data_IF_829624194966
#
_entry.id   IF_829624194966
#
_cell.length_a   1.000
_cell.length_b   1.000
_cell.length_c   1.000
_cell.angle_alpha   90.00
_cell.angle_beta   90.00
_cell.angle_gamma   90.00
#
_symmetry.space_group_name_H-M   'P 1'
#
loop_
_entity.id
_entity.type
_entity.pdbx_description
1 polymer ?
#
# COMPACT_ATOMS: atom_id res chain seq x y z
N UNK A 1 2.67 -28.50 4.37
CA UNK A 1 1.77 -28.84 2.83
C UNK A 1 2.61 -27.67 2.07
N UNK A 2 2.86 -28.01 1.25
CA UNK A 2 3.70 -27.30 0.00
C UNK A 2 2.74 -26.83 -1.08
N UNK A 3 1.95 -25.87 -1.22
CA UNK A 3 0.86 -25.59 -2.18
C UNK A 3 1.73 -25.16 -3.31
N UNK A 4 1.21 -25.45 -4.78
CA UNK A 4 1.72 -25.32 -5.98
C UNK A 4 1.87 -23.78 -6.48
N UNK A 5 2.77 -23.77 -7.14
CA UNK A 5 2.56 -22.64 -7.84
C UNK A 5 1.21 -22.12 -8.68
N UNK A 6 0.77 -22.93 -9.34
CA UNK A 6 -0.57 -22.81 -10.30
C UNK A 6 -1.46 -22.23 -8.90
N UNK A 7 -1.64 -22.29 -8.34
CA UNK A 7 -2.80 -22.29 -7.10
C UNK A 7 -2.46 -20.83 -6.23
N UNK A 8 -1.07 -20.37 -5.98
CA UNK A 8 -0.98 -18.87 -5.82
C UNK A 8 -0.97 -18.13 -6.88
N UNK A 9 -0.65 -18.21 -7.77
CA UNK A 9 -1.18 -17.68 -9.33
C UNK A 9 -2.36 -17.28 -9.72
N UNK A 10 -3.28 -18.63 -9.59
CA UNK A 10 -4.93 -18.61 -9.79
C UNK A 10 -5.42 -17.04 -8.72
N UNK A 11 -5.12 -17.02 -7.31
CA UNK A 11 -5.48 -16.56 -6.55
C UNK A 11 -5.06 -15.10 -6.61
N UNK A 12 -3.86 -14.61 -7.26
CA UNK A 12 -2.92 -13.69 -7.59
C UNK A 12 -3.76 -12.95 -8.85
N UNK A 13 -4.16 -13.89 -10.07
CA UNK A 13 -5.16 -13.47 -11.02
C UNK A 13 -6.71 -12.56 -10.72
N UNK A 14 -6.90 -13.80 -9.67
CA UNK A 14 -8.34 -13.16 -9.22
C UNK A 14 -8.49 -11.73 -8.34
N UNK A 15 -7.12 -11.92 -7.88
CA UNK A 15 -7.15 -10.25 -6.92
C UNK A 15 -6.64 -9.20 -8.09
N UNK A 16 -5.98 -9.45 -9.21
CA UNK A 16 -5.85 -8.30 -9.98
C UNK A 16 -6.83 -8.25 -10.97
N UNK A 17 -7.99 -9.00 -11.27
CA UNK A 17 -8.72 -8.75 -12.08
C UNK A 17 -10.34 -8.24 -11.46
N UNK A 18 -9.78 -7.95 -10.47
CA UNK A 18 -10.70 -7.39 -9.17
C UNK A 18 -10.96 -5.44 -9.33
N UNK A 19 -11.60 -5.40 -9.50
CA UNK A 19 -11.96 -3.68 -9.50
C UNK A 19 -12.20 -3.23 -7.96
N UNK A 20 -12.52 -3.84 -7.45
CA UNK A 20 -13.44 -3.40 -5.73
C UNK A 20 -12.42 -4.68 -4.62
N UNK A 21 -13.46 -4.72 -3.70
CA UNK A 21 -13.29 -5.25 -2.44
C UNK A 21 -13.69 -6.83 -2.73
N UNK A 22 -12.64 -7.33 -2.68
CA UNK A 22 -12.92 -9.30 -3.18
C UNK A 22 -13.54 -9.62 -1.17
N UNK A 23 -13.93 -10.35 -1.63
CA UNK A 23 -14.33 -11.76 0.31
C UNK A 23 -13.83 -12.78 -0.21
N UNK A 24 -13.72 -13.32 1.01
CA UNK A 24 -13.55 -14.98 0.92
C UNK A 24 -14.13 -15.75 -0.01
N UNK A 25 -15.81 -15.51 -0.23
CA UNK A 25 -16.92 -16.02 -1.31
C UNK A 25 -16.42 -15.92 -2.82
N UNK A 26 -15.97 -14.78 -2.71
CA UNK A 26 -15.38 -14.36 -4.27
C UNK A 26 -14.30 -15.41 -4.54
N UNK A 27 -13.33 -15.10 -3.94
CA UNK A 27 -11.87 -15.96 -4.14
C UNK A 27 -12.86 -18.24 -3.89
N UNK A 28 -13.38 -17.97 -3.40
CA UNK A 28 -13.60 -19.52 -3.68
C UNK A 28 -14.38 -19.86 -4.68
N UNK A 29 -15.40 -18.63 -4.86
CA UNK A 29 -16.29 -19.14 -6.48
C UNK A 29 -15.49 -18.63 -7.75
N UNK A 30 -14.26 -17.72 -7.75
CA UNK A 30 -13.48 -17.67 -8.91
C UNK A 30 -12.16 -19.07 -8.90
N UNK A 31 -11.79 -19.45 -7.63
CA UNK A 31 -10.58 -20.35 -7.71
C UNK A 31 -10.90 -21.53 -7.72
N UNK A 32 -11.79 -22.00 -6.83
CA UNK A 32 -12.19 -23.12 -6.09
C UNK A 32 -11.72 -23.72 -4.86
N UNK A 33 -11.10 -22.97 -4.56
CA UNK A 33 -10.46 -23.09 -3.46
C UNK A 33 -10.88 -23.27 -2.24
N UNK A 34 -10.88 -24.30 -1.10
CA UNK A 34 -11.44 -24.07 0.10
C UNK A 34 -10.93 -22.73 1.12
N UNK A 35 -11.50 -22.33 2.54
CA UNK A 35 -11.21 -21.28 3.20
C UNK A 35 -9.82 -21.61 3.66
N UNK A 36 -9.69 -22.46 3.88
CA UNK A 36 -8.16 -23.00 4.85
C UNK A 36 -6.87 -22.91 3.85
N UNK A 37 -7.05 -23.16 2.56
CA UNK A 37 -6.08 -22.96 1.25
C UNK A 37 -6.17 -21.72 0.58
N UNK A 38 -6.92 -20.98 0.83
CA UNK A 38 -7.38 -19.75 0.40
C UNK A 38 -6.39 -18.49 1.64
N UNK A 39 -6.68 -19.21 3.09
CA UNK A 39 -6.37 -18.21 4.39
C UNK A 39 -4.79 -18.70 4.29
N UNK A 40 -4.31 -19.78 3.94
CA UNK A 40 -2.63 -20.44 3.69
C UNK A 40 -2.12 -19.39 3.07
N UNK A 41 -3.05 -19.34 1.52
CA UNK A 41 -2.49 -18.79 0.10
C UNK A 41 -2.24 -17.04 0.59
N UNK A 42 -3.35 -16.49 0.79
CA UNK A 42 -3.28 -15.20 1.27
C UNK A 42 -2.25 -14.76 2.32
N UNK A 43 -1.82 -15.64 3.30
CA UNK A 43 -1.05 -15.53 4.06
C UNK A 43 0.74 -15.82 3.21
N UNK A 44 0.90 -16.29 2.64
CA UNK A 44 1.64 -16.72 1.96
C UNK A 44 2.20 -15.46 1.33
N UNK A 45 1.00 -14.73 0.20
CA UNK A 45 1.31 -13.90 -0.12
C UNK A 45 1.60 -12.72 -0.02
N UNK A 46 0.75 -12.45 0.95
CA UNK A 46 1.36 -10.69 2.48
C UNK A 46 3.07 -11.55 2.38
N UNK A 47 2.88 -12.42 3.28
CA UNK A 47 4.57 -12.48 3.47
C UNK A 47 5.58 -12.69 2.67
N UNK A 48 5.21 -12.56 1.04
CA UNK A 48 6.07 -12.51 0.01
C UNK A 48 6.06 -11.22 -0.56
N UNK A 49 5.08 -10.04 0.12
CA UNK A 49 4.84 -9.29 0.22
C UNK A 49 4.62 -9.06 -1.64
N UNK A 50 3.81 -10.13 -2.25
CA UNK A 50 2.65 -10.16 -2.75
C UNK A 50 1.45 -9.23 -3.77
N UNK A 51 0.75 -9.47 -2.29
CA UNK A 51 -0.49 -8.58 -2.01
C UNK A 51 -0.25 -7.98 -0.65
N UNK A 52 -1.12 -6.96 -0.30
CA UNK A 52 -1.81 -5.79 0.89
C UNK A 52 -3.10 -6.15 1.21
N UNK A 53 -3.42 -6.89 1.86
CA UNK A 53 -4.88 -6.95 2.59
C UNK A 53 -5.17 -6.05 3.46
N UNK A 54 -6.34 -5.48 3.36
CA UNK A 54 -7.04 -4.85 4.00
C UNK A 54 -8.06 -5.59 4.53
N UNK A 55 -8.02 -5.49 6.15
CA UNK A 55 -9.44 -6.14 6.85
C UNK A 55 -10.81 -5.25 6.70
N UNK A 56 -11.65 -4.99 5.63
CA UNK A 56 -13.04 -4.14 5.92
C UNK A 56 -13.77 -4.61 7.06
N UNK A 57 -12.96 -3.73 7.78
CA UNK A 57 -14.05 -3.31 9.25
C UNK A 57 -15.37 -3.19 9.19
N UNK A 58 -15.71 -2.44 7.98
CA UNK A 58 -17.20 -2.21 7.86
C UNK A 58 -18.39 -3.21 8.02
N UNK A 59 -17.81 -4.65 7.71
CA UNK A 59 -19.15 -5.60 8.11
C UNK A 59 -19.55 -5.95 9.57
N UNK A 60 -18.71 -5.41 10.50
CA UNK A 60 -18.70 -5.23 11.53
C UNK A 60 -19.36 -3.96 11.94
N UNK A 61 -20.66 -3.90 12.89
CA UNK A 61 -21.06 -2.87 13.13
C UNK A 61 -20.42 -1.86 14.17
N UNK A 62 -19.19 -2.07 14.07
CA UNK A 62 -18.62 -1.62 14.97
C UNK A 62 -17.77 -0.10 15.03
N UNK A 63 -18.86 0.50 13.71
CA UNK A 63 -18.33 1.91 13.31
C UNK A 63 -19.69 2.63 14.26
N UNK A 64 -20.91 1.93 15.22
CA UNK A 64 -21.47 2.68 16.11
C UNK A 64 -21.15 3.00 17.12
N UNK A 65 -19.74 2.59 17.92
CA UNK A 65 -18.91 3.06 19.01
C UNK A 65 -17.72 3.77 18.73
N UNK A 66 -17.42 4.28 17.11
CA UNK A 66 -16.08 4.95 16.93
C UNK A 66 -16.11 6.38 17.04
N UNK A 67 -15.45 7.24 18.09
CA UNK A 67 -15.41 8.65 17.59
C UNK A 67 -15.79 8.89 16.14
N UNK A 68 -16.39 10.06 15.73
CA UNK A 68 -15.90 10.85 14.66
C UNK A 68 -14.82 10.88 13.71
N UNK A 69 -13.93 11.01 14.42
CA UNK A 69 -12.39 11.49 14.51
C UNK A 69 -11.64 10.26 14.08
N UNK A 70 -12.06 8.66 14.48
CA UNK A 70 -11.63 7.75 14.81
C UNK A 70 -11.94 7.24 12.85
N UNK A 71 -13.46 7.57 12.14
CA UNK A 71 -13.88 7.22 11.42
C UNK A 71 -13.44 7.56 10.52
N UNK A 72 -13.16 8.98 10.48
CA UNK A 72 -11.97 10.05 9.29
C UNK A 72 -11.02 9.66 9.54
N UNK A 73 -10.41 9.08 10.47
CA UNK A 73 -8.76 8.69 10.50
C UNK A 73 -8.66 7.70 9.84
N UNK A 74 -9.72 6.74 9.90
CA UNK A 74 -9.87 5.30 9.15
C UNK A 74 -9.69 5.88 7.05
N UNK A 75 -10.99 6.32 6.91
CA UNK A 75 -11.06 6.89 5.60
C UNK A 75 -9.83 7.62 4.94
N UNK A 76 -9.39 8.60 5.35
CA UNK A 76 -7.62 8.89 5.41
C UNK A 76 -7.14 8.32 5.11
N UNK A 77 -6.75 7.23 6.12
CA UNK A 77 -5.97 5.89 5.57
C UNK A 77 -6.45 5.00 4.02
N UNK A 78 -7.45 5.27 3.74
CA UNK A 78 -8.36 4.42 3.15
C UNK A 78 -7.93 5.52 1.45
N UNK A 79 -7.54 6.54 1.25
CA UNK A 79 -7.11 7.31 0.23
C UNK A 79 -6.01 7.36 0.47
N UNK A 80 -5.22 7.09 1.29
CA UNK A 80 -3.78 6.79 1.14
C UNK A 80 -3.30 6.06 0.07
N UNK A 81 -3.81 5.07 0.52
CA UNK A 81 -4.03 3.16 -0.42
C UNK A 81 -4.02 3.33 -1.40
N UNK A 82 -5.61 4.10 -1.72
CA UNK A 82 -6.05 4.27 -3.22
C UNK A 82 -4.73 5.42 -4.10
N UNK A 83 -4.39 6.47 -3.48
CA UNK A 83 -3.27 7.37 -4.32
C UNK A 83 -2.17 6.33 -4.24
N UNK A 84 -1.24 5.58 -3.68
CA UNK A 84 -0.26 4.64 -3.47
C UNK A 84 0.63 5.99 -3.77
N UNK A 85 0.81 7.10 -2.96
CA UNK A 85 1.72 7.75 -2.96
C UNK A 85 2.02 8.99 -3.95
N UNK A 86 1.09 8.66 -5.19
CA UNK A 86 0.74 9.67 -6.07
C UNK A 86 0.72 11.05 -5.92
N UNK A 87 -0.37 11.52 -4.91
CA UNK A 87 -0.74 12.24 -3.76
C UNK A 87 -0.05 12.83 -2.69
N UNK A 88 0.75 13.87 -2.99
CA UNK A 88 1.52 13.96 -1.93
C UNK A 88 0.92 15.20 -1.04
N UNK A 89 -0.07 15.73 -1.01
CA UNK A 89 -0.50 17.26 -0.50
C UNK A 89 -1.72 17.05 0.10
N UNK A 90 -1.46 17.36 1.90
CA UNK A 90 -2.27 17.38 3.11
C UNK A 90 -4.07 17.44 2.18
N UNK A 91 -3.65 19.08 1.83
CA UNK A 91 -4.84 19.58 1.23
C UNK A 91 -5.80 18.77 0.06
N UNK A 92 -5.22 18.01 -1.03
CA UNK A 92 -5.87 16.43 -1.37
C UNK A 92 -6.61 15.77 -1.06
N UNK A 93 -6.04 15.48 -0.17
CA UNK A 93 -6.74 14.04 1.22
C UNK A 93 -7.74 15.20 2.05
N UNK A 94 -7.72 15.85 2.06
CA UNK A 94 -8.72 17.23 3.12
C UNK A 94 -9.32 17.72 2.55
N UNK A 95 -9.34 18.03 0.81
CA UNK A 95 -10.65 18.53 0.21
C UNK A 95 -11.49 16.72 -0.12
N UNK A 96 -11.05 15.77 -0.56
CA UNK A 96 -11.70 14.50 -0.81
C UNK A 96 -12.47 13.80 0.19
N UNK A 97 -11.87 14.28 1.91
CA UNK A 97 -12.69 14.13 3.05
C UNK A 97 -13.98 14.93 2.89
N UNK A 98 -14.27 16.12 2.31
CA UNK A 98 -14.75 17.65 2.66
C UNK A 98 -14.29 18.18 4.12
N UNK A 99 -12.90 18.41 3.85
CA UNK A 99 -12.80 19.43 5.62
C UNK A 99 -11.64 20.15 5.29
N UNK A 100 -11.51 20.59 6.21
CA UNK A 100 -10.22 21.73 6.17
C UNK A 100 -9.01 20.62 6.54
N UNK A 101 -7.56 21.06 6.10
CA UNK A 101 -6.65 20.71 6.06
C UNK A 101 -6.07 20.71 7.52
N UNK A 102 -6.34 21.81 8.35
CA UNK A 102 -5.93 21.76 9.90
C UNK A 102 -6.68 20.66 10.66
N UNK A 103 -8.22 20.57 10.24
CA UNK A 103 -9.04 19.69 10.85
C UNK A 103 -8.31 18.36 10.96
N UNK A 104 -7.96 18.11 9.77
CA UNK A 104 -7.11 16.62 9.15
C UNK A 104 -6.33 16.53 10.13
N UNK A 105 -5.16 17.40 9.64
CA UNK A 105 -4.02 16.98 11.13
C UNK A 105 -4.40 17.03 12.51
N UNK A 106 -5.06 17.93 13.13
CA UNK A 106 -5.77 17.67 14.28
C UNK A 106 -6.19 16.11 14.68
N UNK A 107 -7.27 15.81 13.46
CA UNK A 107 -7.47 14.35 14.09
C UNK A 107 -6.50 13.25 13.76
N UNK A 108 -5.89 13.42 12.60
CA UNK A 108 -5.03 12.42 12.26
C UNK A 108 -3.70 12.04 13.42
N UNK A 109 -3.21 13.16 14.02
CA UNK A 109 -2.23 13.41 14.62
C UNK A 109 -2.92 12.87 16.20
N UNK A 110 -4.33 13.41 16.80
CA UNK A 110 -4.40 12.33 17.98
C UNK A 110 -4.63 11.19 17.86
N UNK A 111 -5.14 10.23 16.53
CA UNK A 111 -5.75 9.51 16.31
C UNK A 111 -4.52 8.45 16.27
N UNK A 112 -3.10 8.80 15.86
CA UNK A 112 -2.24 8.44 15.20
C UNK A 112 -1.11 8.02 15.91
N UNK A 113 -0.47 9.64 16.51
CA UNK A 113 0.17 10.01 16.71
C UNK A 113 0.87 10.90 15.51
N UNK A 114 0.98 10.88 14.79
CA UNK A 114 1.97 11.35 13.33
C UNK A 114 0.63 12.35 12.62
N UNK A 115 1.81 12.88 12.23
CA UNK A 115 0.66 14.37 11.25
C UNK A 115 0.06 13.57 9.85
N UNK A 116 -0.36 13.81 8.89
CA UNK A 116 -1.05 13.22 7.43
C UNK A 116 0.13 13.20 6.92
N UNK A 117 1.06 14.53 6.85
CA UNK A 117 2.24 14.70 5.98
C UNK A 117 3.19 13.59 6.09
N UNK A 118 3.60 13.52 7.49
CA UNK A 118 4.53 11.58 7.31
C UNK A 118 3.67 10.47 7.07
N UNK A 119 2.31 10.66 7.20
CA UNK A 119 1.92 9.16 6.91
C UNK A 119 1.75 9.28 5.07
N UNK A 120 1.91 9.96 4.62
CA UNK A 120 1.66 10.90 3.05
C UNK A 120 3.05 10.34 2.37
N UNK A 121 3.73 10.85 3.20
CA UNK A 121 5.16 10.73 3.06
C UNK A 121 5.91 8.86 3.07
N UNK A 122 5.83 8.46 3.96
CA UNK A 122 5.66 6.94 4.58
C UNK A 122 5.26 5.92 3.52
N UNK A 123 3.85 6.78 2.80
CA UNK A 123 2.98 5.86 1.41
C UNK A 123 3.72 6.06 0.35
N UNK A 124 4.62 6.97 0.36
CA UNK A 124 4.70 7.22 -0.80
C UNK A 124 6.33 6.43 -0.88
N UNK A 125 6.70 6.58 0.00
CA UNK A 125 8.15 6.31 -0.01
C UNK A 125 8.60 4.63 0.03
N UNK A 126 7.36 3.73 0.73
CA UNK A 126 6.93 2.86 0.81
C UNK A 126 6.72 2.09 -0.58
N UNK A 127 5.81 3.01 -1.58
CA UNK A 127 5.04 2.19 -3.40
C UNK A 127 6.82 2.66 -3.80
N UNK A 128 7.99 3.37 -3.61
CA UNK A 128 8.79 3.90 -4.16
C UNK A 128 9.61 2.80 -3.82
N UNK A 129 9.87 2.28 -2.87
CA UNK A 129 10.50 0.69 -2.63
C UNK A 129 9.89 -0.59 -3.03
N UNK A 130 8.71 -0.40 -3.30
CA UNK A 130 8.14 -1.81 -3.46
C UNK A 130 8.76 -1.61 -5.13
N UNK A 131 8.27 -0.94 -5.87
CA UNK A 131 8.89 -0.76 -7.29
C UNK A 131 10.27 -0.69 -7.85
N UNK A 132 11.13 -0.12 -6.85
CA UNK A 132 12.41 -0.45 -6.73
C UNK A 132 13.07 -1.87 -6.48
N UNK A 133 12.09 -2.37 -5.73
CA UNK A 133 12.96 -3.87 -5.21
C UNK A 133 12.13 -4.61 -6.30
N UNK A 134 10.65 -4.96 -7.04
CA UNK A 134 9.87 -6.39 -6.83
C UNK A 134 9.21 -5.56 -8.46
N UNK A 135 9.81 -4.61 -9.36
CA UNK A 135 9.51 -4.16 -10.83
C UNK A 135 10.92 -4.02 -11.27
N UNK A 136 10.71 -5.06 -12.64
CA UNK A 136 11.80 -4.06 -13.57
C UNK A 136 11.71 -2.60 -14.20
N UNK A 137 10.71 -1.93 -13.70
CA UNK A 137 10.49 -0.53 -14.06
C UNK A 137 11.83 0.44 -13.79
N UNK A 138 12.17 1.40 -14.83
CA UNK A 138 13.70 2.01 -14.75
C UNK A 138 13.12 3.43 -13.86
N UNK A 139 14.00 3.81 -13.41
CA UNK A 139 14.01 5.16 -12.34
C UNK A 139 13.17 5.95 -12.85
N UNK A 140 13.25 6.41 -14.18
CA UNK A 140 12.15 7.34 -15.26
C UNK A 140 10.72 6.75 -15.20
N UNK A 141 10.91 5.69 -15.11
CA UNK A 141 9.27 5.26 -15.45
C UNK A 141 8.80 5.17 -13.89
N UNK A 142 9.03 4.79 -13.07
CA UNK A 142 8.81 4.95 -11.68
C UNK A 142 8.51 6.74 -11.02
N UNK A 143 9.29 7.46 -11.63
CA UNK A 143 9.16 8.76 -11.59
C UNK A 143 7.82 9.26 -11.98
N UNK A 144 7.55 8.58 -13.32
CA UNK A 144 6.60 9.56 -14.20
C UNK A 144 5.22 8.33 -13.44
N UNK A 145 5.26 7.41 -13.18
CA UNK A 145 3.94 6.55 -12.52
C UNK A 145 3.37 7.11 -11.34
N UNK A 146 4.59 7.42 -10.52
CA UNK A 146 4.33 8.57 -9.17
C UNK A 146 3.84 9.77 -9.19
N UNK A 147 3.99 10.38 -10.38
CA UNK A 147 3.99 11.57 -10.58
C UNK A 147 5.06 12.57 -10.09
N UNK A 148 6.06 12.27 -10.20
CA UNK A 148 7.26 13.32 -9.55
C UNK A 148 7.50 14.20 -10.68
N UNK A 149 7.62 15.22 -10.49
CA UNK A 149 8.13 16.95 -10.95
C UNK A 149 9.38 16.47 -12.28
N UNK A 150 10.27 15.70 -11.91
CA UNK A 150 11.41 15.14 -12.30
C UNK A 150 12.54 14.40 -11.28
N UNK A 151 13.14 13.62 -12.00
CA UNK A 151 13.73 12.76 -11.49
C UNK A 151 15.02 13.31 -10.82
N UNK A 152 15.65 14.42 -10.31
CA UNK A 152 16.62 14.88 -9.77
C UNK A 152 15.69 15.54 -8.10
N UNK A 153 14.38 15.77 -8.22
CA UNK A 153 13.24 16.23 -7.29
C UNK A 153 12.87 14.49 -6.11
N UNK A 154 12.86 13.72 -7.83
CA UNK A 154 12.72 12.29 -6.95
C UNK A 154 14.10 11.47 -6.36
N UNK A 155 14.55 11.66 -6.80
CA UNK A 155 16.61 11.51 -6.16
C UNK A 155 16.23 12.27 -4.60
N UNK A 156 16.61 13.75 -4.35
CA UNK A 156 16.18 13.94 -3.61
C UNK A 156 15.54 13.67 -2.74
N UNK A 157 14.32 13.64 -2.44
CA UNK A 157 12.94 13.10 -1.89
C UNK A 157 13.39 12.01 -0.83
N UNK A 158 13.91 10.70 -2.40
CA UNK A 158 14.06 9.78 -1.35
C UNK A 158 15.37 9.41 -1.06
N UNK A 159 16.41 9.88 -1.03
CA UNK A 159 17.37 9.98 -0.33
C UNK A 159 17.32 11.07 1.37
N UNK A 160 16.16 12.01 1.16
CA UNK A 160 16.18 12.15 2.43
C UNK A 160 15.37 12.10 3.45
N UNK A 161 14.65 10.76 2.90
CA UNK A 161 13.80 9.72 3.62
C UNK A 161 14.70 8.28 4.01
N UNK A 162 15.33 8.16 3.06
CA UNK A 162 16.34 6.60 3.02
C UNK A 162 17.56 6.69 3.22
N UNK A 163 18.19 8.17 3.12
CA UNK A 163 19.80 8.58 3.47
C UNK A 163 20.23 7.90 2.16
N UNK A 164 19.99 7.53 1.29
CA UNK A 164 20.76 6.46 -0.07
C UNK A 164 19.75 6.77 -1.41
N UNK A 165 20.40 7.19 -2.01
CA UNK A 165 19.94 7.29 -3.68
C UNK A 165 19.51 5.81 -4.13
N UNK A 166 17.85 6.44 -4.69
CA UNK A 166 17.15 4.90 -5.21
C UNK A 166 17.91 4.15 -6.19
N UNK A 167 19.11 4.25 -6.80
CA UNK A 167 19.30 3.43 -7.82
C UNK A 167 20.58 2.28 -6.71
N UNK A 168 21.11 3.21 -5.92
CA UNK A 168 22.09 2.23 -4.90
C UNK A 168 20.95 1.51 -3.94
N UNK A 169 19.76 1.80 -3.29
CA UNK A 169 19.04 0.91 -3.02
C UNK A 169 18.68 -0.27 -3.18
N UNK A 170 18.54 -0.15 -4.78
CA UNK A 170 17.79 -1.24 -6.06
C UNK A 170 18.94 -1.97 -5.98
N UNK A 171 20.21 -1.29 -6.01
CA UNK A 171 21.18 -2.97 -6.41
C UNK A 171 21.71 -3.28 -4.78
N UNK A 172 21.72 -2.76 -3.77
CA UNK A 172 21.80 -3.19 -2.65
C UNK A 172 20.80 -4.60 -1.83
N UNK A 173 19.48 -4.07 -2.65
CA UNK A 173 18.27 -5.03 -2.09
C UNK A 173 18.50 -6.58 -3.20
N UNK A 174 19.05 -6.33 -4.54
CA UNK A 174 18.99 -7.07 -4.77
C UNK A 174 20.61 -8.25 -4.63
N UNK A 175 21.09 -7.70 -4.45
CA UNK A 175 22.67 -8.24 -3.75
C UNK A 175 22.38 -9.30 -2.11
N UNK A 176 21.63 -8.68 -1.68
CA UNK A 176 20.96 -9.21 -0.44
C UNK A 176 20.14 -10.43 -1.00
N UNK A 177 19.48 -10.54 -2.06
CA UNK A 177 18.58 -11.81 -2.09
C UNK A 177 19.38 -12.77 -2.73
N UNK A 178 20.23 -12.34 -3.60
CA UNK A 178 21.29 -13.10 -4.66
C UNK A 178 22.17 -14.17 -3.22
N UNK A 179 23.03 -13.11 -1.75
CA UNK A 179 23.28 -14.13 -1.09
C UNK A 179 22.98 -15.01 0.04
N UNK A 180 21.20 -14.84 -0.35
CA UNK A 180 20.32 -15.70 0.55
C UNK A 180 19.78 -16.92 -0.11
N UNK A 181 20.21 -16.78 -1.37
CA UNK A 181 20.75 -18.29 -2.35
C UNK A 181 21.66 -18.85 -2.61
#
# INVERSE_FOLDING_TARGET
MEYKQSEKQAVLDAIKNCSSSLSFDNLKATTGLGFMELSTLIGLLVKENRILVRFNHAKDKSYLYKSSGEALYARFKDLLFLHRGKERKVAFYASELCISPKYLTAVVKECSGKTPTEWINETAIWEIEYMLCHTQSSIKEIVNELKFPNLSFFGKYFKAHKGMSPKYYRTAYLNTQLSSL
#
